data_IF_041097108580
#
_entry.id   IF_041097108580
#
_cell.length_a   1.000
_cell.length_b   1.000
_cell.length_c   1.000
_cell.angle_alpha   90.00
_cell.angle_beta   90.00
_cell.angle_gamma   90.00
#
_symmetry.space_group_name_H-M   'P 1'
#
loop_
_entity.id
_entity.type
_entity.pdbx_description
1 polymer ?
#
# COMPACT_ATOMS: atom_id res chain seq x y z
N UNK A 1 37.50 -7.86 -6.88
CA UNK A 1 35.58 -7.50 -6.47
C UNK A 1 35.83 -6.74 -6.34
N UNK A 2 34.23 -5.98 -6.80
CA UNK A 2 33.56 -4.78 -6.68
C UNK A 2 33.00 -4.60 -5.27
N UNK A 3 33.59 -3.23 -4.32
CA UNK A 3 33.11 -3.21 -2.68
C UNK A 3 32.14 -2.66 -3.18
N UNK A 4 30.34 -3.37 -2.73
CA UNK A 4 29.54 -3.24 -2.51
C UNK A 4 28.87 -1.69 -2.20
N UNK A 5 28.21 -1.08 -2.86
CA UNK A 5 28.19 0.20 -2.58
C UNK A 5 27.25 0.48 -1.30
N UNK A 6 27.38 1.68 -0.59
CA UNK A 6 26.82 2.13 0.72
C UNK A 6 25.22 2.20 0.48
N UNK A 7 24.37 2.00 1.08
CA UNK A 7 23.44 2.23 0.87
C UNK A 7 22.77 2.57 2.19
N UNK A 8 21.80 3.76 2.28
CA UNK A 8 21.11 4.24 3.50
C UNK A 8 19.75 4.24 3.00
N UNK A 9 18.87 4.56 4.40
CA UNK A 9 17.56 4.65 4.14
C UNK A 9 17.01 6.20 4.70
N UNK A 10 16.72 6.85 3.33
CA UNK A 10 16.33 8.38 3.67
C UNK A 10 15.34 9.06 3.98
N UNK A 11 14.42 7.52 3.98
CA UNK A 11 13.00 8.17 4.42
C UNK A 11 11.82 7.04 4.78
N UNK A 12 11.40 6.73 5.99
CA UNK A 12 10.62 5.25 6.44
C UNK A 12 8.86 5.82 6.06
N UNK A 13 7.63 5.34 5.63
CA UNK A 13 6.44 5.65 6.34
C UNK A 13 6.08 4.34 6.48
N UNK A 14 4.84 4.07 7.41
CA UNK A 14 4.38 2.96 7.56
C UNK A 14 2.72 3.52 7.74
N UNK A 15 2.09 2.82 7.09
CA UNK A 15 0.75 2.68 7.39
C UNK A 15 -0.17 1.23 8.03
N UNK A 16 -1.12 1.63 9.08
CA UNK A 16 -2.00 0.49 9.19
C UNK A 16 -3.02 1.34 9.87
N UNK A 17 -3.82 0.85 9.86
CA UNK A 17 -5.14 1.44 10.92
C UNK A 17 -5.38 1.84 12.14
N UNK A 18 -4.31 1.40 13.08
CA UNK A 18 -4.23 1.61 13.87
C UNK A 18 -2.83 2.70 14.75
N UNK A 19 -2.13 2.66 13.05
CA UNK A 19 -0.75 3.39 12.99
C UNK A 19 -0.72 3.64 12.27
N UNK A 20 -1.70 4.85 11.66
CA UNK A 20 -1.60 5.65 10.00
C UNK A 20 -0.10 6.54 9.91
N UNK A 21 0.18 6.63 10.52
CA UNK A 21 2.09 7.14 10.18
C UNK A 21 3.17 6.87 10.86
N UNK A 22 4.34 6.62 10.72
CA UNK A 22 5.52 6.68 10.75
C UNK A 22 5.54 7.20 12.36
N UNK A 23 5.37 7.98 12.69
CA UNK A 23 5.38 8.99 14.36
C UNK A 23 5.19 7.93 15.63
N UNK A 24 3.66 7.58 14.73
CA UNK A 24 2.81 6.82 15.66
C UNK A 24 2.96 5.69 16.26
N UNK A 25 3.29 4.87 14.69
CA UNK A 25 4.20 3.52 14.46
C UNK A 25 5.32 3.48 15.26
N UNK A 26 5.83 4.16 15.18
CA UNK A 26 7.11 4.29 16.33
C UNK A 26 7.15 4.32 17.35
N UNK A 27 5.82 4.90 18.27
CA UNK A 27 6.11 5.21 19.30
C UNK A 27 5.47 4.10 20.41
N UNK A 28 4.42 3.17 19.72
CA UNK A 28 3.81 2.49 19.63
C UNK A 28 4.63 0.78 19.82
N UNK A 29 5.55 1.15 18.58
CA UNK A 29 6.07 -0.61 18.71
C UNK A 29 7.39 -0.24 19.39
N UNK A 30 7.89 1.14 20.02
CA UNK A 30 8.84 1.29 20.87
C UNK A 30 7.63 0.93 22.63
N UNK A 31 6.73 0.97 22.72
CA UNK A 31 6.36 0.93 24.05
C UNK A 31 5.93 2.16 24.25
N UNK A 32 5.78 3.05 23.89
CA UNK A 32 6.00 4.45 24.28
C UNK A 32 4.86 5.16 24.34
N UNK A 33 3.84 4.50 23.82
CA UNK A 33 2.14 4.87 23.77
C UNK A 33 1.39 3.67 23.35
N UNK A 34 0.03 3.58 23.38
CA UNK A 34 -0.81 2.78 23.21
C UNK A 34 -1.30 2.85 22.17
N UNK A 35 -1.75 1.72 21.21
CA UNK A 35 -2.31 2.13 20.02
C UNK A 35 -3.34 2.66 19.64
N UNK A 36 -3.60 3.82 19.01
CA UNK A 36 -4.75 4.80 19.08
C UNK A 36 -6.22 4.39 18.82
N UNK A 37 -7.36 5.18 19.33
CA UNK A 37 -8.73 4.20 18.69
C UNK A 37 -9.11 5.66 18.63
N UNK A 38 -10.40 5.81 17.87
CA UNK A 38 -10.60 4.99 16.99
C UNK A 38 -9.46 4.64 15.67
N UNK A 39 -10.06 3.68 15.03
CA UNK A 39 -8.92 3.29 13.43
C UNK A 39 -9.08 4.32 12.44
N UNK A 40 -8.41 4.50 12.04
CA UNK A 40 -7.89 5.17 10.95
C UNK A 40 -8.46 4.89 9.79
N UNK A 41 -8.93 5.73 8.55
CA UNK A 41 -9.65 5.29 7.87
C UNK A 41 -8.74 5.03 6.75
N UNK A 42 -9.21 4.24 5.44
CA UNK A 42 -8.41 3.91 4.62
C UNK A 42 -7.58 5.02 3.41
N UNK A 43 -6.39 4.73 3.66
CA UNK A 43 -5.69 6.03 2.45
C UNK A 43 -5.76 6.32 1.37
N UNK A 44 -6.54 7.39 1.29
CA UNK A 44 -6.78 7.99 -0.05
C UNK A 44 -5.70 8.75 -0.86
N UNK A 45 -4.81 8.33 -1.53
CA UNK A 45 -3.92 8.73 -2.12
C UNK A 45 -3.76 10.06 -3.38
N UNK A 46 -3.28 11.01 -2.81
CA UNK A 46 -3.59 12.32 -4.20
C UNK A 46 -3.00 12.11 -5.34
N UNK A 47 -1.48 10.70 -5.45
CA UNK A 47 -1.30 10.28 -6.78
C UNK A 47 -1.98 9.90 -7.71
N UNK A 48 -3.18 9.37 -6.94
CA UNK A 48 -4.34 8.79 -8.59
C UNK A 48 -5.09 10.10 -8.86
N UNK A 49 -5.28 9.94 -9.66
CA UNK A 49 -6.90 10.91 -10.49
C UNK A 49 -8.44 9.79 -10.06
N UNK A 50 -9.18 11.08 -9.96
CA UNK A 50 -10.40 10.76 -9.06
C UNK A 50 -11.37 9.39 -9.49
N UNK A 51 -10.89 9.31 -10.72
CA UNK A 51 -11.59 8.13 -11.45
C UNK A 51 -10.84 6.80 -10.93
N UNK A 52 -9.56 6.83 -11.31
CA UNK A 52 -8.19 5.96 -10.68
C UNK A 52 -8.69 5.86 -8.93
N UNK A 53 -8.68 6.30 -8.60
CA UNK A 53 -8.80 6.44 -7.10
C UNK A 53 -9.85 5.32 -6.62
N UNK A 54 -10.47 6.07 -6.97
CA UNK A 54 -12.11 4.88 -6.93
C UNK A 54 -12.26 3.67 -7.16
N UNK A 55 -11.23 3.39 -8.54
CA UNK A 55 -11.21 2.05 -8.93
C UNK A 55 -10.35 1.01 -8.26
N UNK A 56 -9.04 1.51 -7.34
CA UNK A 56 -7.94 1.22 -7.18
C UNK A 56 -8.46 0.30 -5.85
N UNK A 57 -7.64 -0.90 -5.41
CA UNK A 57 -7.90 -1.81 -4.31
C UNK A 57 -7.23 -0.76 -3.36
N UNK A 58 -7.41 -1.58 -2.07
CA UNK A 58 -6.91 -1.31 -0.62
C UNK A 58 -5.18 -1.50 -0.57
N UNK A 59 -4.56 -2.38 -1.53
CA UNK A 59 -3.40 -2.99 -1.33
C UNK A 59 -2.88 -1.38 -2.28
N UNK A 60 -3.36 -1.42 -3.31
CA UNK A 60 -2.64 -0.52 -4.40
C UNK A 60 -2.97 1.29 -3.63
N UNK A 61 -4.14 1.59 -2.90
CA UNK A 61 -3.89 2.57 -2.08
C UNK A 61 -3.00 3.08 -1.26
N UNK A 62 -2.95 1.79 -0.17
CA UNK A 62 -1.85 1.55 1.05
C UNK A 62 -0.45 1.76 0.21
N UNK A 63 -0.01 1.20 -0.49
CA UNK A 63 1.47 1.55 -0.82
C UNK A 63 1.44 2.97 -1.78
N UNK A 64 0.61 3.12 -2.57
CA UNK A 64 0.94 4.47 -3.27
C UNK A 64 1.05 5.90 -2.11
N UNK A 65 0.29 5.55 -0.88
CA UNK A 65 0.48 6.20 0.31
C UNK A 65 1.47 6.27 1.28
N UNK A 66 2.27 5.00 1.15
CA UNK A 66 2.71 4.85 2.35
C UNK A 66 4.56 5.29 1.40
N UNK A 67 4.12 4.74 0.06
CA UNK A 67 5.08 5.24 -0.79
C UNK A 67 5.94 7.32 -1.02
N UNK A 68 4.17 7.53 -1.15
CA UNK A 68 4.52 9.34 -1.06
C UNK A 68 5.24 9.92 0.48
N UNK A 69 4.12 9.46 1.46
CA UNK A 69 5.22 9.33 2.24
C UNK A 69 6.69 8.96 2.73
N UNK A 70 6.95 8.14 2.32
CA UNK A 70 8.36 7.79 2.17
C UNK A 70 9.44 8.77 1.57
N UNK A 71 8.82 9.46 0.38
CA UNK A 71 9.59 9.77 -0.77
C UNK A 71 9.84 11.40 0.07
N UNK A 72 8.40 12.30 1.05
CA UNK A 72 8.40 13.06 1.87
C UNK A 72 9.17 13.56 2.61
N UNK A 73 9.54 12.06 3.58
CA UNK A 73 10.54 12.00 4.51
C UNK A 73 12.00 12.34 4.15
N UNK A 74 11.61 11.60 2.81
CA UNK A 74 13.09 11.67 2.25
C UNK A 74 13.23 12.89 1.47
N UNK A 75 12.63 13.92 1.23
CA UNK A 75 12.81 15.17 0.67
C UNK A 75 13.06 14.72 -0.80
N UNK A 76 12.76 13.74 -0.96
CA UNK A 76 12.60 13.19 -2.72
C UNK A 76 11.42 13.56 -3.59
N UNK A 77 11.18 13.77 -5.04
CA UNK A 77 10.28 13.77 -5.43
C UNK A 77 10.24 12.04 -5.77
N UNK A 78 8.98 11.91 -5.98
CA UNK A 78 8.95 10.18 -6.74
C UNK A 78 9.16 9.94 -8.27
N UNK A 79 8.62 11.24 -8.70
CA UNK A 79 9.45 10.65 -10.39
C UNK A 79 10.70 10.85 -10.59
N UNK A 80 11.53 11.05 -9.34
CA UNK A 80 12.82 10.65 -9.83
C UNK A 80 13.43 9.50 -9.24
N UNK A 81 12.72 8.69 -8.82
CA UNK A 81 12.90 7.44 -8.31
C UNK A 81 12.29 6.46 -8.75
N UNK A 82 12.91 5.07 -8.98
CA UNK A 82 12.80 3.58 -9.14
C UNK A 82 11.91 3.14 -8.41
N UNK A 83 10.45 3.03 -8.22
CA UNK A 83 9.87 1.78 -7.47
C UNK A 83 10.29 0.34 -7.24
N UNK A 84 9.94 -0.42 -6.82
CA UNK A 84 9.75 -1.69 -6.38
C UNK A 84 9.08 -2.02 -5.42
N UNK A 85 7.57 -2.20 -5.57
CA UNK A 85 6.55 -2.90 -4.93
C UNK A 85 6.89 -4.73 -5.08
N UNK A 86 6.87 -5.12 -3.28
CA UNK A 86 6.74 -6.80 -3.07
C UNK A 86 5.30 -7.14 -2.07
N UNK A 87 4.77 -8.32 -2.46
CA UNK A 87 3.22 -8.76 -1.61
C UNK A 87 3.81 -10.19 -1.70
N UNK A 88 3.16 -10.64 -0.69
CA UNK A 88 3.27 -12.28 -0.60
C UNK A 88 1.80 -12.77 -1.04
N UNK A 89 0.97 -12.12 -1.17
CA UNK A 89 -0.76 -12.39 -1.39
C UNK A 89 -1.01 -11.24 -2.32
N UNK A 90 -0.41 -10.48 -2.62
CA UNK A 90 -1.13 -9.35 -3.50
C UNK A 90 -2.80 -8.75 -2.54
N UNK A 91 -3.79 -8.59 -2.98
CA UNK A 91 -4.90 -8.00 -2.52
C UNK A 91 -5.88 -9.25 -2.22
N UNK A 92 -5.76 -10.03 -1.10
CA UNK A 92 -6.59 -10.76 -0.20
C UNK A 92 -8.05 -11.01 -0.47
N UNK A 93 -8.59 -9.28 -0.50
CA UNK A 93 -9.95 -9.27 -0.42
C UNK A 93 -10.52 -9.50 -1.64
N UNK A 94 -9.87 -9.29 -3.04
CA UNK A 94 -10.28 -9.59 -4.40
C UNK A 94 -9.79 -10.85 -4.46
N UNK A 95 -8.78 -11.40 -3.69
CA UNK A 95 -8.80 -13.22 -4.12
C UNK A 95 -9.87 -13.59 -3.36
N UNK A 96 -10.05 -13.49 -2.17
CA UNK A 96 -11.96 -14.20 -1.43
C UNK A 96 -12.81 -13.86 -2.52
N UNK A 97 -12.41 -12.90 -3.21
CA UNK A 97 -14.48 -12.42 -4.24
C UNK A 97 -14.02 -13.16 -5.61
N UNK A 98 -12.76 -13.58 -5.74
CA UNK A 98 -12.56 -14.34 -6.75
C UNK A 98 -13.24 -15.66 -7.10
N UNK A 99 -12.70 -16.44 -5.78
CA UNK A 99 -12.65 -17.24 -5.25
C UNK A 99 -14.52 -17.69 -4.97
N UNK A 100 -15.25 -16.85 -4.21
CA UNK A 100 -16.19 -16.97 -3.81
C UNK A 100 -17.47 -16.55 -5.21
N UNK A 101 -16.80 -16.12 -5.81
CA UNK A 101 -17.55 -15.80 -7.17
C UNK A 101 -17.65 -17.11 -8.17
N UNK A 102 -16.48 -17.30 -8.48
CA UNK A 102 -16.09 -18.06 -9.20
C UNK A 102 -16.61 -19.86 -8.50
N UNK A 103 -16.81 -19.86 -7.14
CA UNK A 103 -17.62 -21.04 -6.77
C UNK A 103 -19.21 -21.17 -6.87
N UNK A 104 -19.80 -19.68 -6.85
CA UNK A 104 -20.86 -19.75 -6.93
C UNK A 104 -21.38 -19.33 -8.30
N UNK A 105 -21.35 -18.45 -8.97
CA UNK A 105 -21.70 -17.82 -9.90
C UNK A 105 -20.92 -17.66 -10.82
N UNK A 106 -20.03 -18.16 -11.66
CA UNK A 106 -18.64 -18.00 -11.88
C UNK A 106 -19.08 -16.86 -13.62
N UNK A 107 -20.04 -17.02 -14.11
CA UNK A 107 -20.40 -15.50 -15.44
C UNK A 107 -20.46 -14.31 -14.50
N UNK A 108 -20.36 -14.26 -13.25
CA UNK A 108 -20.83 -12.76 -12.88
C UNK A 108 -19.28 -12.36 -12.48
N UNK A 109 -18.32 -12.85 -12.38
CA UNK A 109 -17.01 -12.22 -12.09
C UNK A 109 -16.85 -10.44 -12.92
N UNK A 110 -16.68 -9.76 -11.76
CA UNK A 110 -16.43 -8.16 -12.02
C UNK A 110 -15.44 -8.06 -12.94
N UNK A 111 -15.22 -7.62 -14.30
CA UNK A 111 -13.78 -6.92 -14.61
C UNK A 111 -13.29 -6.30 -14.28
N UNK A 112 -12.95 -5.13 -13.46
CA UNK A 112 -12.18 -4.64 -12.76
C UNK A 112 -11.72 -5.73 -11.49
N UNK A 113 -12.63 -5.74 -10.94
CA UNK A 113 -12.11 -7.12 -10.01
C UNK A 113 -10.92 -7.95 -10.21
N UNK A 114 -11.13 -8.40 -11.45
CA UNK A 114 -10.19 -9.54 -12.02
C UNK A 114 -9.24 -8.54 -12.60
N UNK A 115 -9.17 -7.61 -13.14
CA UNK A 115 -7.99 -6.43 -13.38
C UNK A 115 -6.65 -6.07 -12.63
N UNK A 116 -7.80 -6.34 -11.11
CA UNK A 116 -7.02 -5.61 -10.20
C UNK A 116 -6.42 -6.97 -8.60
N UNK A 117 -6.89 -8.13 -9.34
CA UNK A 117 -6.34 -9.36 -9.29
C UNK A 117 -5.12 -9.93 -9.44
N UNK A 118 -4.41 -9.13 -10.14
CA UNK A 118 -2.74 -9.34 -10.38
C UNK A 118 -1.60 -8.77 -9.02
N UNK A 119 -0.59 -9.31 -8.84
CA UNK A 119 0.19 -8.95 -7.79
C UNK A 119 0.94 -7.87 -7.92
N UNK A 120 1.19 -7.22 -8.99
CA UNK A 120 1.89 -5.74 -9.16
C UNK A 120 0.54 -4.49 -10.17
N UNK A 121 -0.30 -4.91 -9.74
CA UNK A 121 -1.38 -3.79 -9.32
C UNK A 121 -0.80 -2.35 -8.76
N UNK A 122 0.10 -2.64 -8.01
CA UNK A 122 0.27 -1.15 -7.03
C UNK A 122 1.57 -0.42 -7.86
N UNK A 123 2.43 -1.86 -8.58
CA UNK A 123 3.28 -1.46 -9.70
C UNK A 123 3.36 -0.53 -10.97
#
# INVERSE_FOLDING_TARGET
MSALPAVAIEGIALWHARMPDWRTARAVICGKQAAPEPVAKRPTPNLLAPTERRRAPDTVALALEVAAHACEAAGRSPAQLRSVFASTYGDLGISDYMCATLAGTPTLISPTRFHNSVHNAAA
#
